data_IF_953601455243
#
_entry.id   IF_953601455243
#
_cell.length_a   1.000
_cell.length_b   1.000
_cell.length_c   1.000
_cell.angle_alpha   90.00
_cell.angle_beta   90.00
_cell.angle_gamma   90.00
#
_symmetry.space_group_name_H-M   'P 1'
#
loop_
_entity.id
_entity.type
_entity.pdbx_description
1 polymer ?
#
# COMPACT_ATOMS: atom_id res chain seq x y z
N UNK A 1 -4.91 20.28 0.97
CA UNK A 1 -5.25 19.54 1.81
C UNK A 1 -4.23 18.45 1.80
N UNK A 2 -3.26 18.08 0.46
CA UNK A 2 -2.30 16.57 0.15
C UNK A 2 -1.62 16.72 1.47
N UNK A 3 -0.94 18.07 2.12
CA UNK A 3 0.05 17.70 2.51
C UNK A 3 -0.03 17.16 4.34
N UNK A 4 -1.14 16.29 4.21
CA UNK A 4 -1.35 15.13 5.43
C UNK A 4 -1.26 13.93 4.85
N UNK A 5 -1.26 13.58 3.56
CA UNK A 5 -1.05 12.20 3.20
C UNK A 5 0.17 11.38 3.63
N UNK A 6 -0.20 10.35 4.56
CA UNK A 6 1.28 9.77 5.20
C UNK A 6 1.10 8.34 4.11
N UNK A 7 2.82 8.56 3.57
CA UNK A 7 3.06 7.05 3.30
C UNK A 7 3.70 6.06 4.17
N UNK A 8 3.23 4.62 4.61
CA UNK A 8 4.23 4.05 4.74
C UNK A 8 4.48 3.18 4.07
N UNK A 9 5.99 2.81 4.21
CA UNK A 9 6.61 1.71 3.41
C UNK A 9 7.05 0.46 3.89
N UNK A 10 6.26 -1.12 3.60
CA UNK A 10 6.72 -1.98 4.70
C UNK A 10 7.68 -2.49 3.66
N UNK A 11 8.77 -3.19 4.14
CA UNK A 11 10.04 -3.88 2.87
C UNK A 11 10.37 -5.37 4.38
N UNK A 12 10.99 -5.92 3.78
CA UNK A 12 11.73 -6.78 4.65
C UNK A 12 12.39 -6.64 6.02
N UNK A 13 13.27 -5.97 6.20
CA UNK A 13 13.94 -5.11 7.04
C UNK A 13 12.65 -4.94 8.15
N UNK A 14 11.78 -4.33 7.51
CA UNK A 14 10.53 -3.86 9.21
C UNK A 14 9.70 -3.80 9.13
N UNK A 15 9.12 -5.27 8.04
CA UNK A 15 7.98 -6.13 8.13
C UNK A 15 7.32 -6.60 9.59
N UNK A 16 7.36 -5.79 11.01
CA UNK A 16 6.81 -6.89 12.07
C UNK A 16 5.21 -6.39 12.11
N UNK A 17 5.06 -7.35 12.78
CA UNK A 17 3.37 -7.33 13.08
C UNK A 17 2.92 -6.23 13.60
N UNK A 18 3.55 -5.25 14.37
CA UNK A 18 3.66 -4.10 15.08
C UNK A 18 3.40 -3.02 14.35
N UNK A 19 4.48 -3.23 13.15
CA UNK A 19 4.34 -1.95 12.57
C UNK A 19 3.19 -2.08 11.31
N UNK A 20 2.61 -3.14 10.85
CA UNK A 20 2.12 -3.29 9.97
C UNK A 20 0.59 -3.02 10.72
N UNK A 21 0.27 -3.53 11.70
CA UNK A 21 -0.99 -3.35 12.45
C UNK A 21 -0.67 -2.00 12.72
N UNK A 22 0.21 -1.18 12.94
CA UNK A 22 0.34 0.60 13.67
C UNK A 22 0.07 1.40 12.15
N UNK A 23 0.17 0.68 10.95
CA UNK A 23 0.26 1.36 9.46
C UNK A 23 -1.15 1.11 9.54
N UNK A 24 -1.77 0.37 9.43
CA UNK A 24 -3.74 -0.17 9.08
C UNK A 24 -4.53 0.54 9.94
N UNK A 25 -3.91 0.82 11.74
CA UNK A 25 -4.78 1.23 12.07
C UNK A 25 -4.23 3.10 11.98
N UNK A 26 -3.70 3.73 11.69
CA UNK A 26 -3.31 4.95 11.06
C UNK A 26 -3.97 4.96 10.06
N UNK A 27 -4.43 4.02 8.75
CA UNK A 27 -4.36 4.48 7.39
C UNK A 27 -6.31 4.44 7.75
N UNK A 28 -6.86 4.12 8.47
CA UNK A 28 -8.36 3.61 8.80
C UNK A 28 -9.05 4.72 9.02
N UNK A 29 -8.26 5.33 10.07
CA UNK A 29 -8.94 6.49 10.77
C UNK A 29 -9.07 7.60 10.45
N UNK A 30 -8.61 7.80 9.07
CA UNK A 30 -8.90 9.51 8.70
C UNK A 30 -9.37 10.20 7.14
N UNK A 31 -9.33 8.96 6.38
CA UNK A 31 -10.60 9.80 4.97
C UNK A 31 -11.13 8.04 3.99
N UNK A 32 -9.56 7.57 3.37
CA UNK A 32 -9.40 6.56 2.38
C UNK A 32 -8.10 6.33 2.11
N UNK A 33 -8.17 5.00 2.63
CA UNK A 33 -6.53 4.41 2.42
C UNK A 33 -6.22 3.83 1.32
N UNK A 34 -5.33 2.99 0.87
CA UNK A 34 -4.86 2.40 -0.13
C UNK A 34 -3.77 1.68 0.49
N UNK A 35 -3.99 0.06 0.51
CA UNK A 35 -2.62 -0.70 0.93
C UNK A 35 -2.59 -1.28 -0.92
N UNK A 36 -1.27 -1.14 -0.89
CA UNK A 36 -0.49 -1.94 -2.27
C UNK A 36 0.55 -2.88 -1.48
N UNK A 37 0.03 -4.18 -2.38
CA UNK A 37 0.79 -4.99 -2.26
C UNK A 37 1.92 -5.51 -4.03
N UNK A 38 3.00 -5.16 -3.76
CA UNK A 38 3.92 -5.24 -4.99
C UNK A 38 5.00 -5.53 -5.09
N UNK A 39 5.37 -6.25 -6.44
CA UNK A 39 6.88 -7.12 -6.30
C UNK A 39 7.67 -5.76 -7.00
N UNK A 40 6.98 -4.51 -7.43
CA UNK A 40 7.93 -3.48 -7.58
C UNK A 40 8.68 -3.00 -6.25
N UNK A 41 9.93 -2.95 -6.66
CA UNK A 41 10.81 -2.47 -5.47
C UNK A 41 11.73 -1.12 -5.75
N UNK A 42 10.50 -0.56 -5.75
CA UNK A 42 11.18 1.33 -5.75
C UNK A 42 11.48 2.31 -4.91
N UNK A 43 11.36 1.92 -3.37
CA UNK A 43 12.15 2.50 -2.45
C UNK A 43 13.64 1.94 -1.82
N UNK A 44 14.50 1.84 -2.67
CA UNK A 44 15.61 1.18 -2.85
C UNK A 44 16.63 1.76 -1.81
N UNK A 45 16.57 3.24 -1.84
CA UNK A 45 17.00 3.82 -0.92
C UNK A 45 16.47 4.69 0.71
N UNK A 46 15.37 4.46 0.81
CA UNK A 46 14.60 4.87 1.78
C UNK A 46 14.28 5.92 1.13
N UNK A 47 14.00 6.59 -0.14
CA UNK A 47 13.68 7.69 -0.63
C UNK A 47 11.66 7.72 -0.57
N UNK A 48 11.10 8.23 0.19
CA UNK A 48 9.81 8.20 -0.25
C UNK A 48 9.30 8.77 -1.60
N UNK A 49 10.32 9.53 -2.30
CA UNK A 49 10.17 10.29 -3.98
C UNK A 49 9.66 8.92 -4.41
N UNK A 50 8.27 9.41 -5.88
CA UNK A 50 8.08 7.83 -6.55
C UNK A 50 8.08 9.04 -7.52
N UNK A 51 8.98 8.40 -8.55
CA UNK A 51 8.47 9.04 -10.58
C UNK A 51 7.69 7.98 -10.64
N UNK A 52 6.89 8.64 -11.99
CA UNK A 52 6.49 8.27 -12.43
C UNK A 52 6.56 6.76 -13.44
N UNK A 53 7.81 6.98 -13.91
CA UNK A 53 8.26 5.16 -13.75
C UNK A 53 8.16 4.31 -12.15
N UNK A 54 8.35 4.32 -11.61
CA UNK A 54 8.08 3.73 -10.30
C UNK A 54 6.54 3.85 -10.05
N UNK A 55 5.58 4.61 -10.01
CA UNK A 55 4.22 4.44 -10.22
C UNK A 55 3.47 3.48 -11.28
N UNK A 56 4.60 3.49 -12.59
CA UNK A 56 3.60 2.83 -13.65
C UNK A 56 4.19 1.42 -13.24
N UNK A 57 5.70 1.30 -12.66
CA UNK A 57 6.11 -0.21 -11.79
C UNK A 57 5.38 -0.82 -10.98
N UNK A 58 4.51 -0.32 -10.02
CA UNK A 58 3.94 -0.05 -8.84
C UNK A 58 2.51 -0.99 -9.31
N UNK A 59 1.70 0.13 -10.25
CA UNK A 59 0.74 -0.53 -10.73
C UNK A 59 0.60 -1.48 -11.31
N UNK A 60 1.86 -2.23 -12.06
CA UNK A 60 2.08 -3.38 -12.83
C UNK A 60 2.51 -4.36 -12.42
N UNK A 61 3.14 -4.58 -11.47
CA UNK A 61 3.51 -5.59 -10.16
C UNK A 61 2.79 -5.77 -8.90
N UNK A 62 1.59 -5.29 -8.65
CA UNK A 62 0.74 -5.27 -7.81
C UNK A 62 0.04 -6.46 -8.01
N UNK A 63 0.23 -7.40 -6.72
CA UNK A 63 -0.54 -8.26 -6.36
C UNK A 63 -1.70 -8.28 -5.73
N UNK A 64 -1.90 -7.72 -5.06
CA UNK A 64 -3.34 -6.87 -4.25
C UNK A 64 -3.00 -6.06 -4.05
N UNK A 65 -4.19 -5.05 -3.71
CA UNK A 65 -4.60 -3.81 -3.74
C UNK A 65 -5.75 -3.90 -2.07
N UNK A 66 -5.61 -2.96 -1.24
CA UNK A 66 -6.88 -3.43 -0.38
C UNK A 66 -7.15 -1.70 -0.71
N UNK A 67 -8.36 -1.40 0.05
CA UNK A 67 -8.96 0.02 -0.36
C UNK A 67 -10.14 0.04 0.57
N UNK A 68 -9.79 0.89 1.59
CA UNK A 68 -10.93 1.40 2.68
C UNK A 68 -11.58 2.68 3.22
N UNK A 69 -12.86 3.30 3.27
CA UNK A 69 -13.06 4.29 3.85
C UNK A 69 -13.74 4.45 5.05
N UNK A 70 -13.84 5.55 5.59
CA UNK A 70 -13.99 6.15 6.84
C UNK A 70 -15.82 5.67 7.46
N UNK A 71 -16.60 5.29 6.48
CA UNK A 71 -18.03 4.69 6.46
C UNK A 71 -17.35 3.24 7.14
N UNK A 72 -16.75 2.93 6.91
CA UNK A 72 -16.46 1.55 7.21
C UNK A 72 -16.27 0.19 6.05
N UNK A 73 -16.57 0.95 4.87
CA UNK A 73 -16.64 -0.07 4.05
C UNK A 73 -14.88 -0.62 3.60
N UNK A 74 -14.75 -1.43 3.35
CA UNK A 74 -13.88 -2.24 2.96
C UNK A 74 -13.83 -3.08 1.75
N UNK A 75 -12.35 -3.02 0.51
CA UNK A 75 -12.76 -3.91 -0.42
C UNK A 75 -11.22 -4.70 -0.27
N UNK A 76 -10.94 -5.89 -0.89
CA UNK A 76 -9.84 -6.38 -1.25
C UNK A 76 -9.82 -6.83 -2.12
N UNK A 77 -8.88 -6.69 -3.44
CA UNK A 77 -8.77 -6.66 -4.90
C UNK A 77 -7.73 -7.19 -4.77
N UNK A 78 -7.63 -8.90 -5.37
CA UNK A 78 -6.68 -9.52 -5.89
C UNK A 78 -6.94 -10.10 -7.51
N UNK A 79 -5.61 -10.51 -7.67
CA UNK A 79 -5.73 -11.14 -9.52
C UNK A 79 -6.75 -12.68 -9.36
N UNK A 80 -7.70 -12.49 -10.30
CA UNK A 80 -8.58 -14.05 -10.38
C UNK A 80 -7.40 -15.08 -10.66
N UNK A 81 -6.96 -16.27 -9.38
CA UNK A 81 -6.24 -17.30 -9.86
C UNK A 81 -7.04 -18.05 -11.21
N UNK A 82 -7.14 -18.30 -12.21
CA UNK A 82 -7.52 -19.22 -13.15
C UNK A 82 -7.09 -20.50 -12.70
N UNK A 83 -8.03 -21.07 -11.75
CA UNK A 83 -7.73 -22.85 -11.66
C UNK A 83 -7.83 -23.34 -13.40
N UNK A 84 -6.57 -24.05 -13.59
CA UNK A 84 -7.12 -24.92 -14.82
C UNK A 84 -7.21 -25.95 -14.78
#
# INVERSE_FOLDING_TARGET
MHEKEVLYVIREHNKTHKFISDCMWSSFSFWHSVGVLTEADCFKNDSNILSLEDIQAICKKTKMMLISAYDGEGYVLWEKMEQE
#
